data_IF_086195970988
#
_entry.id   IF_086195970988
#
_cell.length_a   1.000
_cell.length_b   1.000
_cell.length_c   1.000
_cell.angle_alpha   90.00
_cell.angle_beta   90.00
_cell.angle_gamma   90.00
#
_symmetry.space_group_name_H-M   'P 1'
#
loop_
_entity.id
_entity.type
_entity.pdbx_description
1 polymer ?
#
# COMPACT_ATOMS: atom_id res chain seq x y z
N UNK A 1 21.29 -1.87 11.57
CA UNK A 1 20.08 -2.33 10.67
C UNK A 1 19.28 -1.07 11.62
N UNK A 2 18.20 -0.22 10.36
CA UNK A 2 17.42 0.75 11.10
C UNK A 2 16.18 0.18 11.08
N UNK A 3 15.26 0.13 11.55
CA UNK A 3 13.89 -0.29 11.47
C UNK A 3 12.98 0.72 10.83
N UNK A 4 12.16 0.39 9.49
CA UNK A 4 11.30 1.53 9.16
C UNK A 4 9.68 1.82 10.10
N UNK A 5 9.44 2.83 10.52
CA UNK A 5 8.71 3.09 11.49
C UNK A 5 7.22 2.42 10.92
N UNK A 6 6.47 1.86 11.61
CA UNK A 6 5.21 0.85 11.56
C UNK A 6 5.73 -0.36 10.29
N UNK A 7 6.84 -0.60 10.17
CA UNK A 7 7.30 -1.41 9.20
C UNK A 7 6.86 -2.96 9.98
N UNK A 8 5.82 -3.16 10.88
CA UNK A 8 5.39 -4.38 11.34
C UNK A 8 3.84 -4.26 11.08
N UNK A 9 3.54 -3.39 11.09
CA UNK A 9 1.94 -3.44 9.98
C UNK A 9 0.97 -3.87 10.89
N UNK A 10 1.03 -3.46 12.73
CA UNK A 10 0.41 -3.42 13.97
C UNK A 10 -0.78 -2.91 13.71
N UNK A 11 -0.80 -1.85 12.94
CA UNK A 11 -2.16 -0.97 13.04
C UNK A 11 -2.35 -0.68 11.99
N UNK A 12 -3.98 -1.31 12.22
CA UNK A 12 -4.84 -0.57 11.30
C UNK A 12 -6.24 0.24 11.07
N UNK A 13 -7.07 1.22 10.70
CA UNK A 13 -8.64 1.27 10.94
C UNK A 13 -9.28 1.04 9.39
N UNK A 14 -10.63 1.17 9.24
CA UNK A 14 -11.25 1.00 8.29
C UNK A 14 -12.38 2.01 8.45
N UNK A 15 -13.14 2.19 6.98
CA UNK A 15 -14.14 2.96 6.96
C UNK A 15 -14.79 2.29 6.04
N UNK A 16 -15.97 2.43 6.08
CA UNK A 16 -16.41 1.66 5.14
C UNK A 16 -17.16 3.04 3.77
N UNK A 17 -16.75 2.53 2.58
CA UNK A 17 -17.35 3.80 1.81
C UNK A 17 -18.02 2.56 0.51
N UNK A 18 -18.86 3.42 0.01
CA UNK A 18 -20.19 2.89 -0.84
C UNK A 18 -21.35 2.61 -0.52
N UNK A 19 -21.79 2.92 0.51
CA UNK A 19 -23.13 2.56 1.46
C UNK A 19 -24.51 3.00 0.17
N UNK A 20 -25.07 2.22 -0.60
CA UNK A 20 -26.15 2.39 -1.06
C UNK A 20 -27.50 2.73 -0.20
N UNK A 21 -27.66 4.12 -0.25
CA UNK A 21 -29.41 4.85 -0.10
C UNK A 21 -30.53 4.48 -0.77
N UNK A 22 -31.44 3.53 -0.67
CA UNK A 22 -32.70 3.37 -1.44
C UNK A 22 -34.00 3.92 -0.63
N UNK A 23 -34.50 4.98 -0.85
CA UNK A 23 -35.43 5.52 -0.55
C UNK A 23 -36.67 4.99 0.02
N UNK A 24 -36.99 3.54 -0.19
CA UNK A 24 -38.08 2.95 0.38
C UNK A 24 -37.45 2.21 1.87
N UNK A 25 -36.08 1.95 1.70
CA UNK A 25 -35.78 1.20 2.80
C UNK A 25 -34.87 0.60 3.42
N UNK A 26 -34.13 2.40 3.17
CA UNK A 26 -33.14 3.19 3.78
C UNK A 26 -31.32 2.55 3.54
N UNK A 27 -30.62 2.47 4.34
CA UNK A 27 -29.14 2.57 3.22
C UNK A 27 -29.32 1.10 3.97
N UNK A 28 -29.10 0.52 2.76
CA UNK A 28 -28.52 -0.71 2.08
C UNK A 28 -26.92 -1.14 2.31
N UNK A 29 -26.63 -2.03 3.01
CA UNK A 29 -25.30 -2.09 3.53
C UNK A 29 -24.30 -2.90 2.23
N UNK A 30 -24.27 -2.46 1.31
CA UNK A 30 -22.89 -3.14 0.26
C UNK A 30 -21.61 -2.36 0.42
N UNK A 31 -21.63 -2.03 1.18
CA UNK A 31 -20.58 -1.15 1.74
C UNK A 31 -18.90 -1.71 1.44
N UNK A 32 -18.06 -0.89 0.62
CA UNK A 32 -16.86 -1.45 1.10
C UNK A 32 -15.96 -1.33 2.31
N UNK A 33 -15.14 -1.53 2.47
CA UNK A 33 -14.31 -1.69 3.67
C UNK A 33 -12.57 -0.94 3.03
N UNK A 34 -12.42 0.22 3.16
CA UNK A 34 -11.24 0.85 2.79
C UNK A 34 -10.50 1.01 4.06
N UNK A 35 -9.07 0.59 3.58
CA UNK A 35 -8.54 -0.04 4.94
C UNK A 35 -7.15 1.39 4.34
N UNK A 36 -6.71 1.81 6.13
CA UNK A 36 -5.08 2.55 6.48
C UNK A 36 -4.39 1.85 7.18
N UNK A 37 -3.08 1.68 6.80
CA UNK A 37 -2.22 1.01 7.73
C UNK A 37 -1.51 1.98 9.18
N UNK A 38 -2.69 2.39 9.71
CA UNK A 38 -2.59 2.67 11.17
C UNK A 38 -3.38 3.38 11.51
N UNK A 39 -3.95 3.52 12.95
CA UNK A 39 -5.21 3.80 13.97
C UNK A 39 -5.73 4.71 13.36
N UNK A 40 -7.18 4.66 13.25
CA UNK A 40 -7.84 6.07 13.44
C UNK A 40 -7.67 7.47 14.14
N UNK A 41 -7.29 8.38 13.34
CA UNK A 41 -6.81 9.70 14.28
C UNK A 41 -5.41 10.00 13.92
N UNK A 42 -4.65 8.75 13.64
CA UNK A 42 -3.47 8.89 13.76
C UNK A 42 -2.70 8.70 12.28
N UNK A 43 -1.32 8.25 12.13
CA UNK A 43 -0.22 8.73 10.65
C UNK A 43 0.15 7.40 10.82
N UNK A 44 1.04 7.25 9.40
CA UNK A 44 2.12 5.76 9.06
C UNK A 44 2.98 6.61 8.22
N UNK A 45 4.35 6.21 8.02
CA UNK A 45 5.50 6.23 7.18
C UNK A 45 4.74 6.06 5.87
N UNK A 46 3.60 4.76 5.92
CA UNK A 46 3.49 3.90 4.74
C UNK A 46 1.99 4.50 4.45
N UNK A 47 1.83 4.46 3.23
CA UNK A 47 0.75 4.53 2.17
C UNK A 47 0.28 3.58 1.02
N UNK A 48 -1.09 2.91 1.23
CA UNK A 48 -1.75 2.85 0.23
C UNK A 48 -2.52 2.69 -1.08
N UNK A 49 -3.12 2.69 -1.93
CA UNK A 49 -3.92 3.16 -3.29
C UNK A 49 -5.21 2.75 -2.50
N UNK A 50 -5.40 2.64 -1.22
CA UNK A 50 -6.95 1.89 -1.26
C UNK A 50 -7.84 3.18 -1.93
N UNK A 51 -7.68 4.19 -1.18
CA UNK A 51 -8.45 5.50 -1.78
C UNK A 51 -8.91 5.52 -3.43
N UNK A 52 -7.84 5.03 -4.10
CA UNK A 52 -8.52 4.83 -5.26
C UNK A 52 -9.19 3.70 -5.77
N UNK A 53 -8.79 2.35 -5.06
CA UNK A 53 -9.01 0.94 -5.58
C UNK A 53 -10.56 0.96 -5.49
N UNK A 54 -11.07 1.91 -4.10
CA UNK A 54 -11.92 2.10 -3.32
C UNK A 54 -13.40 3.18 -3.88
N UNK A 55 -12.74 3.57 -5.07
CA UNK A 55 -13.17 5.67 -5.32
C UNK A 55 -14.65 5.28 -5.85
N UNK A 56 -15.42 6.28 -5.86
CA UNK A 56 -16.31 6.43 -6.67
C UNK A 56 -16.74 6.94 -7.74
N UNK A 57 -17.60 6.47 -8.90
CA UNK A 57 -17.60 6.67 -9.66
C UNK A 57 -18.29 7.11 -10.52
N UNK A 58 -19.13 7.44 -9.49
CA UNK A 58 -20.49 9.06 -10.24
C UNK A 58 -21.42 8.85 -9.30
N UNK A 59 -21.90 10.16 -9.42
CA UNK A 59 -22.97 10.79 -8.16
C UNK A 59 -24.44 10.20 -7.65
N UNK A 60 -25.10 9.38 -8.32
CA UNK A 60 -26.04 8.35 -7.99
C UNK A 60 -26.40 7.00 -7.68
N UNK A 61 -24.85 6.27 -7.83
CA UNK A 61 -24.94 4.90 -7.72
C UNK A 61 -23.72 4.85 -7.21
N UNK A 62 -23.32 4.03 -5.95
CA UNK A 62 -21.76 3.63 -5.95
C UNK A 62 -21.05 2.92 -6.67
N UNK A 63 -20.45 3.45 -7.42
CA UNK A 63 -19.57 2.18 -8.65
C UNK A 63 -18.20 2.68 -8.23
N UNK A 64 -18.01 1.15 -7.08
CA UNK A 64 -16.49 1.26 -7.14
C UNK A 64 -15.73 0.42 -8.31
N UNK A 65 -14.24 0.39 -8.08
CA UNK A 65 -13.51 -0.10 -9.03
C UNK A 65 -13.35 -1.56 -8.64
N UNK A 66 -12.61 -1.76 -7.21
CA UNK A 66 -12.54 -2.90 -6.40
C UNK A 66 -12.58 -2.46 -5.24
N UNK A 67 -12.12 -3.88 -4.38
CA UNK A 67 -11.91 -3.59 -2.98
C UNK A 67 -10.49 -3.03 -2.77
N UNK A 68 -10.46 -2.82 -1.41
CA UNK A 68 -8.98 -2.64 -0.91
C UNK A 68 -8.05 -3.49 -1.62
N UNK A 69 -7.11 -2.41 -1.89
CA UNK A 69 -5.99 -3.61 -2.75
C UNK A 69 -5.17 -4.22 -2.24
N UNK A 70 -4.68 -3.39 -0.51
CA UNK A 70 -4.08 -3.71 0.59
C UNK A 70 -4.65 -3.53 1.64
N UNK A 71 -4.85 -4.50 2.06
CA UNK A 71 -5.69 -5.28 3.11
C UNK A 71 -4.46 -5.84 4.72
N UNK A 72 -5.03 -5.79 6.42
CA UNK A 72 -4.38 -6.29 6.82
C UNK A 72 -4.95 -8.02 7.08
N UNK A 73 -3.60 -8.93 7.35
CA UNK A 73 -4.04 -9.78 7.57
C UNK A 73 -2.94 -10.75 9.00
N UNK A 74 -3.65 -11.46 9.98
CA UNK A 74 -3.82 -12.06 11.10
C UNK A 74 -2.27 -12.59 11.45
N UNK A 75 -2.12 -13.49 10.38
CA UNK A 75 -1.37 -14.22 10.33
C UNK A 75 0.21 -13.91 9.46
N UNK A 76 1.15 -12.90 9.84
CA UNK A 76 2.44 -11.85 9.59
C UNK A 76 3.17 -13.07 10.33
N UNK A 77 4.36 -12.35 10.05
CA UNK A 77 5.36 -13.08 10.28
C UNK A 77 5.65 -13.34 11.85
N UNK A 78 5.01 -11.30 12.66
CA UNK A 78 5.25 -11.04 13.51
C UNK A 78 3.78 -10.50 14.11
N UNK A 79 2.51 -11.09 14.07
CA UNK A 79 1.40 -10.69 14.48
C UNK A 79 0.74 -10.76 13.02
N UNK A 80 0.54 -9.01 12.82
CA UNK A 80 0.10 -9.05 11.45
C UNK A 80 0.88 -8.64 10.36
N UNK A 81 0.25 -8.65 9.09
CA UNK A 81 0.64 -8.27 7.76
C UNK A 81 0.03 -7.51 7.26
N UNK A 82 0.81 -6.59 6.05
CA UNK A 82 0.21 -6.32 5.07
C UNK A 82 0.05 -7.25 3.48
N UNK A 83 -1.21 -7.73 3.72
CA UNK A 83 -1.49 -7.91 2.13
C UNK A 83 -1.99 -7.33 0.83
N UNK A 84 -0.60 -7.47 -0.57
CA UNK A 84 -1.26 -6.76 -1.38
C UNK A 84 -1.92 -7.78 -2.73
N UNK A 85 -2.54 -6.92 -2.95
CA UNK A 85 -3.74 -8.24 -3.82
C UNK A 85 -3.37 -7.40 -5.53
N UNK A 86 -3.07 -8.53 -6.21
CA UNK A 86 -2.70 -7.69 -7.94
C UNK A 86 -4.17 -7.61 -8.36
N UNK A 87 -4.88 -8.05 -8.22
CA UNK A 87 -6.55 -8.15 -9.12
C UNK A 87 -7.08 -6.33 -8.88
N UNK A 88 -6.88 -6.27 -7.30
CA UNK A 88 -7.20 -5.02 -6.77
C UNK A 88 -5.96 -3.26 -6.91
N UNK A 89 -5.14 -3.96 -7.89
CA UNK A 89 -4.17 -2.86 -7.83
C UNK A 89 -3.17 -2.87 -6.84
N UNK A 90 -3.03 -3.58 -5.86
CA UNK A 90 -2.57 -3.36 -4.67
C UNK A 90 -1.28 -2.78 -4.56
N UNK A 91 -0.66 -1.93 -3.60
CA UNK A 91 0.29 -1.08 -3.79
C UNK A 91 0.43 -0.44 -2.21
N UNK A 92 1.94 -0.96 -1.45
CA UNK A 92 2.30 -0.56 0.04
C UNK A 92 3.47 0.34 -0.42
N UNK A 93 4.05 1.70 0.04
CA UNK A 93 4.83 2.47 -0.59
C UNK A 93 5.12 3.58 1.12
N UNK A 94 6.49 4.06 0.90
CA UNK A 94 6.36 5.10 2.07
C UNK A 94 6.04 6.25 1.18
N UNK A 95 5.32 7.08 1.82
CA UNK A 95 4.84 8.71 1.16
C UNK A 95 3.48 8.61 1.74
N UNK A 96 2.74 9.35 1.24
CA UNK A 96 1.13 9.96 1.10
C UNK A 96 0.37 9.35 0.19
N UNK A 97 -0.84 9.21 -0.07
CA UNK A 97 -1.89 8.81 -1.22
C UNK A 97 -3.33 9.48 -0.73
N UNK A 98 -3.83 10.28 -1.79
CA UNK A 98 -5.16 10.37 -1.89
C UNK A 98 -5.52 10.41 -3.22
N UNK A 99 -7.10 10.10 -3.16
CA UNK A 99 -8.27 10.06 -4.52
C UNK A 99 -9.53 10.93 -4.07
N UNK A 100 -9.87 11.17 -4.95
CA UNK A 100 -11.40 12.30 -5.22
C UNK A 100 -12.29 10.71 -5.37
N UNK A 101 -13.12 10.84 -5.35
CA UNK A 101 -14.05 9.89 -5.77
C UNK A 101 -14.53 9.82 -7.26
N UNK A 102 -14.21 10.91 -8.19
CA UNK A 102 -14.11 10.23 -9.45
C UNK A 102 -12.82 9.65 -9.79
N UNK A 103 -11.81 9.17 -9.03
CA UNK A 103 -10.57 8.51 -9.56
C UNK A 103 -9.17 9.88 -9.85
N UNK A 104 -9.59 10.75 -9.30
CA UNK A 104 -8.17 11.58 -9.31
C UNK A 104 -7.59 10.93 -8.43
N UNK A 105 -5.89 10.59 -8.70
CA UNK A 105 -5.02 10.28 -7.75
C UNK A 105 -4.44 11.19 -7.63
N UNK A 106 -3.71 11.70 -6.17
CA UNK A 106 -2.21 12.12 -5.97
C UNK A 106 -1.45 11.20 -5.19
N UNK A 107 -0.49 11.49 -5.59
CA UNK A 107 0.74 10.17 -4.84
C UNK A 107 2.16 11.30 -4.83
N UNK A 108 2.81 11.39 -3.57
CA UNK A 108 3.81 11.67 -3.07
C UNK A 108 3.95 10.64 -2.22
N UNK A 109 5.77 10.03 -3.20
CA UNK A 109 6.14 9.18 -2.73
C UNK A 109 7.68 9.62 -1.75
N UNK A 110 7.82 9.18 -1.02
CA UNK A 110 8.72 8.74 0.00
C UNK A 110 8.75 9.67 1.28
N UNK A 111 9.85 9.39 2.31
CA UNK A 111 9.86 9.55 3.76
C UNK A 111 11.39 10.31 3.65
N UNK A 112 11.00 11.33 4.39
CA UNK A 112 12.56 12.01 4.65
C UNK A 112 13.18 10.76 5.75
N UNK A 113 14.23 10.44 5.73
CA UNK A 113 15.40 9.45 6.26
C UNK A 113 16.75 10.43 6.13
N UNK A 114 17.41 10.15 7.43
CA UNK A 114 18.58 10.65 7.61
C UNK A 114 19.89 9.70 7.62
N UNK A 115 20.17 8.52 7.70
CA UNK A 115 20.90 7.64 6.98
C UNK A 115 20.63 6.99 5.03
N UNK A 116 21.96 6.80 5.08
CA UNK A 116 22.13 6.43 3.83
C UNK A 116 22.11 4.74 3.44
N UNK A 117 21.13 4.06 3.08
CA UNK A 117 20.90 2.93 3.57
C UNK A 117 21.52 2.27 2.54
N UNK A 118 22.00 0.73 2.78
CA UNK A 118 22.55 -0.13 1.91
C UNK A 118 21.59 -1.46 1.10
N UNK A 119 20.37 -1.38 1.62
CA UNK A 119 19.71 -2.44 1.55
C UNK A 119 18.20 -1.97 2.02
N UNK A 120 16.97 -2.59 1.51
CA UNK A 120 15.80 -2.65 1.61
C UNK A 120 15.44 -4.25 1.83
N UNK A 121 14.65 -4.91 3.14
CA UNK A 121 14.99 -5.88 3.98
C UNK A 121 13.18 -5.92 4.46
N UNK A 122 12.36 -7.52 3.88
CA UNK A 122 11.19 -7.52 4.64
C UNK A 122 10.94 -8.98 4.56
N UNK A 123 10.05 -9.80 5.16
CA UNK A 123 9.83 -10.91 5.19
C UNK A 123 8.47 -10.88 4.17
N UNK A 124 8.08 -12.08 3.34
CA UNK A 124 7.53 -11.85 2.39
C UNK A 124 6.82 -13.50 2.06
N UNK A 125 5.39 -13.68 1.61
CA UNK A 125 4.86 -14.45 1.31
C UNK A 125 4.40 -14.36 -0.11
N UNK A 126 4.56 -15.46 -0.91
CA UNK A 126 4.03 -14.72 -2.46
C UNK A 126 3.21 -15.91 -3.02
N UNK A 127 2.15 -15.40 -3.30
CA UNK A 127 1.10 -16.61 -4.46
C UNK A 127 1.20 -15.58 -5.70
N UNK A 128 1.51 -16.59 -6.92
CA UNK A 128 1.17 -16.10 -8.26
C UNK A 128 -0.11 -16.79 -8.50
N UNK A 129 -1.15 -15.66 -9.15
CA UNK A 129 -1.90 -15.85 -9.62
C UNK A 129 -2.12 -15.65 -11.17
N UNK A 130 -2.46 -16.61 -12.37
CA UNK A 130 -1.93 -16.25 -13.74
C UNK A 130 -0.98 -15.97 -14.57
N UNK A 131 0.18 -16.20 -13.65
CA UNK A 131 2.00 -16.30 -13.45
C UNK A 131 2.29 -14.35 -13.41
N UNK A 132 1.68 -13.92 -12.78
CA UNK A 132 1.67 -12.17 -12.27
C UNK A 132 3.06 -12.26 -10.81
N UNK A 133 3.95 -11.47 -11.12
CA UNK A 133 4.83 -11.48 -10.45
C UNK A 133 4.65 -10.08 -9.70
N UNK A 134 5.72 -10.22 -8.41
CA UNK A 134 5.38 -8.97 -7.06
C UNK A 134 6.76 -8.48 -7.77
N UNK A 135 6.44 -7.09 -7.25
CA UNK A 135 8.10 -6.47 -7.76
C UNK A 135 8.04 -5.32 -6.18
N UNK A 136 9.22 -5.47 -6.07
CA UNK A 136 9.81 -4.51 -4.71
C UNK A 136 10.96 -4.00 -4.89
N UNK A 137 11.20 -2.54 -4.68
CA UNK A 137 11.74 -1.47 -5.11
C UNK A 137 12.51 -0.49 -4.28
N UNK A 138 13.48 0.06 -4.31
CA UNK A 138 14.13 1.25 -3.27
C UNK A 138 14.45 2.12 -3.67
N UNK A 139 14.08 3.50 -4.05
CA UNK A 139 14.85 4.86 -4.58
C UNK A 139 15.10 5.77 -3.20
N UNK A 140 16.90 6.07 -3.55
CA UNK A 140 17.14 6.70 -2.61
C UNK A 140 17.47 8.29 -3.42
N UNK A 141 16.57 9.67 -2.80
CA UNK A 141 16.74 10.90 -3.48
C UNK A 141 17.15 11.68 -2.65
N UNK A 142 17.38 12.49 -3.12
CA UNK A 142 17.98 14.29 -2.58
C UNK A 142 16.81 14.96 -3.15
N UNK A 143 16.15 15.87 -1.99
CA UNK A 143 15.28 16.72 -2.45
C UNK A 143 15.59 17.78 -1.90
N UNK A 144 16.18 18.63 -2.66
CA UNK A 144 16.90 20.15 -2.16
C UNK A 144 16.06 21.22 -3.26
N UNK A 145 15.58 22.41 -2.51
CA UNK A 145 15.23 23.80 -3.41
C UNK A 145 14.20 22.97 -4.44
N UNK A 146 13.36 22.12 -4.64
CA UNK A 146 12.56 21.87 -5.37
C UNK A 146 13.40 21.00 -6.61
N UNK A 147 14.12 20.89 -6.64
CA UNK A 147 15.34 19.72 -7.28
C UNK A 147 15.33 18.21 -6.57
N UNK A 148 14.70 17.25 -7.42
CA UNK A 148 15.32 15.67 -7.26
C UNK A 148 16.26 15.40 -7.94
N UNK A 149 17.11 14.53 -7.17
CA UNK A 149 18.29 13.93 -7.64
C UNK A 149 18.44 12.68 -6.77
N UNK A 150 18.28 11.54 -7.79
CA UNK A 150 18.44 10.09 -7.29
C UNK A 150 19.98 9.68 -7.48
N UNK A 151 19.79 9.36 -6.08
CA UNK A 151 20.93 8.93 -5.80
C UNK A 151 21.49 7.50 -5.52
N UNK A 152 20.27 6.51 -5.71
CA UNK A 152 20.79 5.12 -5.90
C UNK A 152 19.36 4.63 -5.96
N UNK A 153 19.02 3.02 -6.28
CA UNK A 153 17.98 2.48 -6.33
C UNK A 153 18.38 0.94 -6.08
N UNK A 154 17.10 0.38 -5.98
CA UNK A 154 17.08 -1.29 -6.07
C UNK A 154 16.31 -2.18 -6.49
N UNK A 155 16.11 -2.79 -7.10
CA UNK A 155 14.93 -3.25 -7.24
C UNK A 155 14.96 -5.28 -7.49
N UNK A 156 13.63 -5.88 -6.76
CA UNK A 156 13.50 -7.34 -7.16
C UNK A 156 12.54 -7.18 -7.78
N UNK A 157 12.42 -8.71 -8.88
CA UNK A 157 10.71 -8.99 -8.99
C UNK A 157 10.97 -10.24 -9.45
N UNK A 158 9.41 -11.32 -8.57
CA UNK A 158 9.70 -12.86 -8.51
C UNK A 158 8.48 -12.83 -9.24
N UNK A 159 8.01 -14.12 -9.99
CA UNK A 159 6.77 -14.53 -9.70
C UNK A 159 6.91 -16.09 -9.29
N UNK A 160 7.68 -16.20 -8.66
CA UNK A 160 7.55 -17.61 -8.08
C UNK A 160 7.18 -17.51 -6.79
N UNK A 161 6.09 -18.59 -6.43
CA UNK A 161 5.54 -19.17 -5.28
C UNK A 161 6.19 -19.07 -3.93
N UNK A 162 6.24 -18.11 -2.98
CA UNK A 162 6.94 -18.81 -1.50
C UNK A 162 5.85 -19.17 -0.46
N UNK A 163 5.33 -20.08 -0.20
CA UNK A 163 3.92 -20.59 0.58
C UNK A 163 4.36 -20.34 2.37
N UNK A 164 5.97 -19.78 2.59
CA UNK A 164 6.10 -19.36 4.24
C UNK A 164 7.25 -18.38 3.77
N UNK A 165 7.14 -17.95 5.22
CA UNK A 165 7.53 -16.39 5.25
C UNK A 165 9.36 -16.62 5.21
N UNK A 166 9.75 -15.78 4.27
CA UNK A 166 11.41 -15.62 4.17
C UNK A 166 11.75 -14.65 3.82
N UNK A 167 12.51 -14.43 3.93
CA UNK A 167 13.40 -13.09 4.01
C UNK A 167 14.22 -12.56 2.69
N UNK A 168 13.62 -11.22 2.42
CA UNK A 168 14.53 -10.54 1.05
C UNK A 168 15.17 -9.36 1.09
N UNK A 169 15.79 -9.60 0.91
CA UNK A 169 17.45 -8.31 0.27
C UNK A 169 16.93 -7.59 -0.92
N UNK A 170 16.61 -6.19 -1.13
CA UNK A 170 16.84 -5.84 -1.93
C UNK A 170 18.22 -4.40 -1.46
N UNK A 171 19.53 -5.36 -2.68
CA UNK A 171 20.44 -3.27 -2.44
C UNK A 171 20.18 -2.28 -3.17
N UNK A 172 20.73 -1.62 -2.27
CA UNK A 172 20.93 -0.54 -2.94
C UNK A 172 22.43 -0.09 -3.98
N UNK A 173 22.07 0.04 -5.19
CA UNK A 173 23.36 0.87 -6.08
C UNK A 173 22.98 2.52 -6.07
N UNK A 174 24.19 2.92 -5.78
CA UNK A 174 24.56 4.43 -5.79
C UNK A 174 25.23 4.47 -6.90
N UNK A 175 24.49 5.93 -7.56
CA UNK A 175 25.41 6.34 -8.43
C UNK A 175 26.40 7.39 -8.18
#
# INVERSE_FOLDING_TARGET
VVELEDGSFKNWHKKEVCKKTIWSVGTTGLGIDQWWPYNEGGSSWWATRNALTTSQRSGVSCYYTSYSGTVPVDNGYEGKAAEIRTHSAGMLFLGSHSATSNGVETIDYGHDFNVRPNAFEFYYKFKSLNSESFEAYIVVENRENGTVTQLGSGRIMSNQDQASFAPVRVNVHYT
#
